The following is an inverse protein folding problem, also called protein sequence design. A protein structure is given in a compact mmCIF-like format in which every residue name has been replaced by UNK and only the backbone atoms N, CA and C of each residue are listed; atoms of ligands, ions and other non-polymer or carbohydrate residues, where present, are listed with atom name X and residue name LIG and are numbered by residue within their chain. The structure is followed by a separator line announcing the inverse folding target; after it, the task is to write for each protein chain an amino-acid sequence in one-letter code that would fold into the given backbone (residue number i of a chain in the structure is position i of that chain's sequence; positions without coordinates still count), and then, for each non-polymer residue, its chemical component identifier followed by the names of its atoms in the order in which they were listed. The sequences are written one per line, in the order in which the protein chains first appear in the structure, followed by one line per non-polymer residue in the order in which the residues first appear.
data_IF_528710514053
#
_entry.id   IF_528710514053
#
_cell.length_a   1.000
_cell.length_b   1.000
_cell.length_c   1.000
_cell.angle_alpha   90.00
_cell.angle_beta   90.00
_cell.angle_gamma   90.00
#
_symmetry.space_group_name_H-M   'P 1'
#
loop_
_entity.id
_entity.type
_entity.pdbx_description
1 polymer ?
#
# COMPACT_ATOMS: atom_id res chain seq x y z
N UNK A 1 3.88 -12.41 4.65
CA UNK A 1 3.01 -12.19 5.79
C UNK A 1 4.00 -10.74 6.14
N UNK A 2 3.71 -9.27 6.02
CA UNK A 2 4.26 -8.07 6.52
C UNK A 2 4.22 -7.90 7.73
N UNK A 3 5.21 -7.34 8.79
CA UNK A 3 5.05 -6.78 10.04
C UNK A 3 4.21 -5.87 10.14
N UNK A 4 3.26 -5.06 9.45
CA UNK A 4 2.39 -4.77 9.82
C UNK A 4 0.81 -5.11 9.39
N UNK A 5 0.88 -6.27 8.92
CA UNK A 5 -0.63 -7.08 8.54
C UNK A 5 -0.67 -8.10 10.16
N UNK A 6 0.75 -8.15 10.52
CA UNK A 6 0.84 -8.98 11.91
C UNK A 6 -0.12 -8.06 13.39
N UNK A 7 0.59 -6.85 13.04
CA UNK A 7 -0.19 -5.92 14.27
C UNK A 7 -1.59 -5.39 13.66
N UNK A 8 -2.23 -5.00 12.67
CA UNK A 8 -3.44 -5.17 12.45
C UNK A 8 -4.13 -6.25 13.13
N UNK A 9 -3.88 -7.41 12.86
CA UNK A 9 -4.63 -8.48 13.17
C UNK A 9 -4.62 -8.94 14.87
N UNK A 10 -3.50 -8.37 15.17
CA UNK A 10 -3.15 -8.34 16.45
C UNK A 10 -4.50 -6.51 17.27
N UNK A 11 -4.79 -6.22 16.13
CA UNK A 11 -5.67 -4.97 16.94
C UNK A 11 -4.79 -3.74 17.27
N UNK A 12 -3.80 -4.04 17.39
CA UNK A 12 -2.85 -2.78 17.34
C UNK A 12 -2.41 -1.72 16.45
N UNK A 13 -3.78 -1.18 15.93
CA UNK A 13 -3.93 -0.98 14.90
C UNK A 13 -2.56 0.65 14.92
N UNK A 14 -2.95 1.79 15.60
CA UNK A 14 -2.09 2.77 16.03
C UNK A 14 -0.21 2.20 15.65
N UNK A 15 -0.26 0.92 16.00
CA UNK A 15 1.52 0.76 15.69
C UNK A 15 1.53 -0.10 14.12
N UNK A 16 0.44 -0.42 13.66
CA UNK A 16 0.20 -0.73 12.04
C UNK A 16 0.41 0.34 11.47
N UNK A 17 -0.34 1.68 11.98
CA UNK A 17 -0.44 2.87 11.49
C UNK A 17 0.99 3.41 11.02
N UNK A 18 2.03 3.47 12.46
CA UNK A 18 3.13 4.07 12.23
C UNK A 18 4.55 3.34 11.56
N UNK A 19 3.71 2.14 11.54
CA UNK A 19 4.48 1.66 11.22
C UNK A 19 4.83 1.44 9.43
N UNK A 20 3.52 1.73 9.03
CA UNK A 20 3.12 2.19 7.61
C UNK A 20 3.23 3.56 7.28
N UNK A 21 3.00 4.03 7.86
CA UNK A 21 4.21 5.86 7.99
C UNK A 21 5.69 5.29 7.57
N UNK A 22 6.42 5.11 8.70
CA UNK A 22 7.85 4.69 8.32
C UNK A 22 8.47 3.81 7.27
N UNK A 23 7.40 2.61 6.78
CA UNK A 23 7.98 2.04 5.39
C UNK A 23 7.33 2.91 4.46
N UNK A 24 6.47 3.22 4.14
CA UNK A 24 5.79 4.34 3.05
C UNK A 24 5.17 5.45 3.52
N UNK A 25 6.23 6.67 3.21
CA UNK A 25 5.20 7.83 3.98
C UNK A 25 4.26 8.26 2.18
N UNK A 26 4.52 8.05 1.70
CA UNK A 26 3.81 8.25 0.30
C UNK A 26 2.66 7.51 0.15
N UNK A 27 2.33 6.29 0.71
CA UNK A 27 1.06 5.70 0.68
C UNK A 27 -0.09 6.03 1.11
N UNK A 28 0.12 7.28 2.34
CA UNK A 28 -0.95 7.51 3.17
C UNK A 28 -1.70 8.95 2.35
N UNK A 29 -0.52 9.87 1.55
CA UNK A 29 -0.43 10.94 1.19
C UNK A 29 -0.99 10.70 -0.36
N UNK A 30 -1.13 9.77 -1.00
CA UNK A 30 -1.79 9.32 -2.87
C UNK A 30 -3.07 8.70 -1.95
N UNK A 31 -3.53 7.68 -1.14
CA UNK A 31 -4.27 6.98 -0.96
C UNK A 31 -5.37 7.17 -0.08
N UNK A 32 -6.22 8.82 0.34
CA UNK A 32 -7.20 9.17 1.46
C UNK A 32 -7.92 8.23 1.97
N UNK A 33 -8.56 7.40 1.48
CA UNK A 33 -9.23 6.07 1.41
C UNK A 33 -8.49 5.15 1.89
N UNK A 34 -7.13 4.70 2.15
CA UNK A 34 -6.12 3.95 3.12
C UNK A 34 -6.34 4.56 4.33
N UNK A 35 -5.54 5.77 4.64
CA UNK A 35 -5.42 6.76 5.55
C UNK A 35 -7.04 6.34 6.35
N UNK A 36 -8.26 6.57 5.97
CA UNK A 36 -9.53 6.43 6.58
C UNK A 36 -10.08 5.20 7.19
N UNK A 37 -9.46 3.94 5.97
CA UNK A 37 -9.99 3.28 6.61
C UNK A 37 -9.32 2.19 7.78
N UNK A 38 -7.66 2.75 8.08
CA UNK A 38 -7.11 2.69 8.93
C UNK A 38 -7.36 3.49 10.39
N UNK A 39 -7.84 4.64 10.27
CA UNK A 39 -8.46 5.55 11.03
C UNK A 39 -9.68 4.44 11.46
N UNK A 40 -10.88 4.71 10.71
CA UNK A 40 -11.84 3.14 10.85
C UNK A 40 -11.85 2.24 11.89
N UNK A 41 -10.79 1.14 11.69
CA UNK A 41 -10.43 0.10 11.86
C UNK A 41 -9.81 0.77 13.60
N UNK A 42 -9.13 1.92 14.19
CA UNK A 42 -8.59 2.44 15.14
C UNK A 42 -9.80 2.42 15.86
N UNK A 43 -11.04 3.31 15.65
CA UNK A 43 -12.44 3.56 16.06
C UNK A 43 -12.90 2.45 16.65
N UNK A 44 -13.01 1.39 15.77
CA UNK A 44 -13.72 0.36 16.00
C UNK A 44 -12.97 -0.31 17.37
N UNK A 45 -11.44 -0.51 17.10
CA UNK A 45 -11.28 -1.23 18.16
C UNK A 45 -11.31 -0.71 19.66
N UNK A 46 -11.21 1.00 19.84
CA UNK A 46 -11.69 1.99 20.94
C UNK A 46 -12.88 1.73 21.25
N UNK A 47 -13.70 1.41 20.09
CA UNK A 47 -15.55 1.15 20.90
C UNK A 47 -15.42 -0.40 21.12
N UNK A 48 -14.55 -1.32 20.88
CA UNK A 48 -14.49 -2.66 21.26
C UNK A 48 -14.31 -2.80 22.72
N UNK A 49 -13.44 -1.42 23.21
CA UNK A 49 -12.30 -1.58 24.43
C UNK A 49 -13.59 -1.39 25.64
N UNK A 50 -14.25 -0.33 25.02
CA UNK A 50 -15.33 0.56 25.37
C UNK A 50 -15.19 1.55 26.30
N UNK A 51 -13.96 2.04 25.65
CA UNK A 51 -13.31 3.71 25.79
C UNK A 51 -14.33 5.00 25.08
N UNK A 52 -15.24 4.92 25.59
CA UNK A 52 -16.28 5.95 24.43
C UNK A 52 -16.02 6.95 24.61
N UNK A 53 -14.96 7.58 26.23
CA UNK A 53 -14.80 9.10 25.59
C UNK A 53 -13.60 9.30 24.56
N UNK A 54 -12.28 8.41 24.47
CA UNK A 54 -11.21 8.30 23.72
C UNK A 54 -11.51 8.12 22.22
N UNK A 55 -12.76 7.10 21.96
CA UNK A 55 -13.37 7.09 20.53
C UNK A 55 -13.97 8.28 20.30
N UNK A 56 -14.33 9.05 20.94
CA UNK A 56 -14.87 10.37 20.46
C UNK A 56 -13.86 11.39 20.06
N UNK A 57 -13.96 11.48 20.81
CA UNK A 57 -12.15 12.28 21.08
C UNK A 57 -11.47 11.62 19.72
N UNK A 58 -11.11 10.44 19.14
CA UNK A 58 -10.46 10.64 18.43
C UNK A 58 -10.88 10.54 16.65
N UNK A 59 -12.44 10.15 17.39
CA UNK A 59 -13.59 10.47 15.44
C UNK A 59 -13.36 11.95 15.66
N UNK A 60 -13.32 12.93 16.45
CA UNK A 60 -13.45 14.45 16.01
C UNK A 60 -12.09 14.75 15.62
N UNK A 61 -11.31 14.36 16.20
CA UNK A 61 -9.95 14.84 15.40
C UNK A 61 -9.35 13.83 14.38
N UNK A 62 -9.35 12.78 13.74
CA UNK A 62 -9.00 11.96 13.00
C UNK A 62 -9.87 11.17 11.99
N UNK A 63 -11.42 11.59 12.30
CA UNK A 63 -12.19 11.19 11.29
C UNK A 63 -13.50 12.03 10.69
N UNK A 64 -13.48 13.32 11.43
CA UNK A 64 -14.10 14.67 10.72
C UNK A 64 -13.64 14.85 9.51
N UNK A 65 -12.35 15.08 9.49
CA UNK A 65 -11.63 15.83 7.79
C UNK A 65 -12.55 15.26 6.87
N UNK A 66 -12.38 13.57 7.14
CA UNK A 66 -12.85 12.84 5.84
C UNK A 66 -14.12 12.84 5.91
N UNK A 67 -15.01 13.13 6.94
CA UNK A 67 -16.60 13.04 6.88
C UNK A 67 -17.05 14.29 5.99
N UNK A 68 -16.26 15.26 6.06
CA UNK A 68 -16.21 16.81 5.16
C UNK A 68 -15.84 16.45 3.68
N UNK A 69 -14.96 15.72 3.19
CA UNK A 69 -14.55 15.27 1.79
C UNK A 69 -15.40 14.63 1.21
N UNK A 70 -15.96 13.31 1.58
CA UNK A 70 -16.88 12.54 1.24
C UNK A 70 -18.31 12.17 2.13
N UNK A 71 -19.90 12.61 1.67
CA UNK A 71 -20.42 11.77 2.79
C UNK A 71 -20.70 10.49 2.16
N UNK A 72 -19.86 9.27 1.67
CA UNK A 72 -19.95 8.25 1.64
C UNK A 72 -18.69 7.94 2.96
N UNK A 73 -17.88 8.69 3.49
CA UNK A 73 -17.04 8.50 4.63
C UNK A 73 -18.03 8.85 5.74
N UNK A 74 -18.71 10.28 5.96
CA UNK A 74 -19.15 10.43 6.75
C UNK A 74 -20.39 9.07 7.30
N UNK A 75 -21.20 8.73 6.19
CA UNK A 75 -22.10 7.57 6.43
C UNK A 75 -21.36 6.12 7.02
N UNK A 76 -20.13 6.08 6.98
CA UNK A 76 -19.64 5.03 7.41
C UNK A 76 -18.94 5.21 8.73
N UNK A 77 -18.20 6.67 8.96
CA UNK A 77 -18.44 7.15 10.30
C UNK A 77 -19.66 7.11 10.94
N UNK A 78 -20.48 7.60 10.64
CA UNK A 78 -22.20 7.25 11.21
C UNK A 78 -22.41 6.03 11.62
N UNK A 79 -22.58 4.90 11.18
CA UNK A 79 -22.24 3.77 11.30
C UNK A 79 -21.79 3.12 12.42
N UNK A 80 -20.11 3.14 12.21
CA UNK A 80 -19.15 2.85 13.11
C UNK A 80 -19.56 3.35 14.50
N UNK A 81 -20.00 4.58 14.45
CA UNK A 81 -20.31 5.46 16.04
C UNK A 81 -21.35 5.09 16.48
N UNK A 82 -22.52 4.49 15.31
CA UNK A 82 -23.61 3.79 16.28
C UNK A 82 -23.67 2.75 17.30
N UNK A 83 -22.26 1.54 16.98
CA UNK A 83 -22.18 0.79 17.94
C UNK A 83 -22.07 1.30 19.59
N UNK A 84 -21.58 2.54 19.49
CA UNK A 84 -21.54 3.05 21.03
C UNK A 84 -23.16 2.90 21.76
N UNK A 85 -23.72 3.40 20.78
CA UNK A 85 -25.68 3.32 21.33
C UNK A 85 -25.67 1.81 22.03
N UNK A 86 -24.80 1.00 21.86
CA UNK A 86 -25.13 -0.76 22.68
C UNK A 86 -24.61 -0.69 23.78
N UNK A 87 -25.07 -1.23 25.07
CA UNK A 87 -24.45 -1.91 25.87
C UNK A 87 -23.43 -2.74 25.74
N UNK A 88 -23.74 -3.82 24.33
CA UNK A 88 -22.79 -4.79 23.84
C UNK A 88 -22.61 -4.40 22.60
N UNK A 89 -21.27 -3.65 22.33
CA UNK A 89 -21.52 -3.17 20.72
C UNK A 89 -21.54 -4.20 19.72
N UNK A 90 -21.10 -5.99 19.75
CA UNK A 90 -21.31 -6.87 19.58
C UNK A 90 -22.77 -7.58 19.41
N UNK A 91 -23.52 -6.77 19.76
CA UNK A 91 -24.87 -7.38 19.84
C UNK A 91 -25.57 -6.46 18.46
N UNK A 92 -25.29 -5.55 18.31
CA UNK A 92 -25.18 -4.19 17.40
C UNK A 92 -25.56 -5.14 15.83
N UNK A 93 -26.77 -4.53 15.12
CA UNK A 93 -26.32 -5.19 13.68
C UNK A 93 -25.23 -5.42 13.23
N UNK A 94 -24.81 -4.45 13.66
CA UNK A 94 -23.08 -4.12 13.09
C UNK A 94 -22.34 -4.67 14.02
N UNK A 95 -22.47 -5.42 14.60
CA UNK A 95 -21.86 -6.24 15.39
C UNK A 95 -20.16 -6.85 14.52
N UNK A 96 -20.82 -7.48 13.24
CA UNK A 96 -19.63 -8.01 12.22
C UNK A 96 -18.33 -6.96 12.17
N UNK A 97 -18.36 -5.83 12.75
CA UNK A 97 -17.71 -5.16 12.36
C UNK A 97 -16.49 -5.09 13.78
N UNK A 98 -16.60 -5.78 14.31
CA UNK A 98 -16.16 -5.61 15.59
C UNK A 98 -15.49 -7.33 15.80
N UNK A 99 -15.80 -8.25 14.69
CA UNK A 99 -14.91 -9.40 14.46
C UNK A 99 -13.56 -9.50 13.83
N UNK A 100 -13.00 -10.75 13.96
CA UNK A 100 -11.27 -10.90 13.53
C UNK A 100 -11.33 -10.83 12.16
N UNK A 101 -12.54 -11.01 11.65
CA UNK A 101 -13.19 -11.38 10.07
C UNK A 101 -13.12 -9.98 8.98
N UNK A 102 -13.38 -8.82 10.26
CA UNK A 102 -13.08 -7.12 9.51
C UNK A 102 -10.94 -7.14 9.99
N UNK A 103 -10.78 -7.16 10.69
CA UNK A 103 -9.24 -7.43 10.44
C UNK A 103 -8.52 -8.14 9.29
N UNK A 104 -8.93 -8.90 9.55
CA UNK A 104 -8.13 -9.52 8.38
C UNK A 104 -8.72 -9.26 6.80
N UNK A 105 -9.93 -8.77 6.62
CA UNK A 105 -10.19 -7.59 5.45
C UNK A 105 -9.09 -6.25 5.38
N UNK A 106 -8.81 -5.16 6.73
CA UNK A 106 -8.33 -4.10 6.52
C UNK A 106 -6.48 -5.27 6.20
N UNK A 107 -6.10 -5.51 6.72
CA UNK A 107 -4.94 -6.03 6.55
C UNK A 107 -4.70 -6.49 5.10
N UNK A 108 -5.53 -7.34 4.73
CA UNK A 108 -5.51 -7.50 3.04
C UNK A 108 -6.02 -6.16 2.27
N UNK A 109 -6.54 -5.23 2.19
CA UNK A 109 -6.39 -3.94 1.73
C UNK A 109 -5.18 -3.57 1.84
N UNK A 110 -4.41 -3.60 2.92
CA UNK A 110 -3.06 -2.71 3.41
C UNK A 110 -2.37 -3.01 2.82
N UNK A 111 -2.33 -4.20 2.89
CA UNK A 111 -1.04 -5.24 1.68
C UNK A 111 -1.21 -4.85 0.78
N UNK A 112 -2.21 -4.92 -0.29
CA UNK A 112 -2.57 -4.66 -1.66
C UNK A 112 -2.27 -3.62 -1.72
N UNK A 113 -2.32 -2.55 -0.69
CA UNK A 113 -2.07 -1.35 -1.18
C UNK A 113 -0.63 -1.04 -1.11
N UNK A 114 -0.03 -1.81 -0.01
CA UNK A 114 1.50 -1.53 0.05
C UNK A 114 2.04 -2.17 -1.65
N UNK A 115 1.62 -3.45 -1.64
CA UNK A 115 1.96 -3.99 -3.36
C UNK A 115 2.20 -3.31 -4.50
N UNK A 116 0.57 -2.34 -4.80
CA UNK A 116 0.49 -1.29 -5.47
C UNK A 116 1.39 -0.21 -5.43
N UNK A 117 1.76 0.26 -3.90
CA UNK A 117 2.95 1.65 -4.11
C UNK A 117 4.30 0.88 -4.45
N UNK A 118 4.85 -0.26 -3.98
CA UNK A 118 6.14 -0.67 -4.40
C UNK A 118 6.17 -1.34 -6.12
N UNK A 119 5.08 -1.37 -6.76
CA UNK A 119 5.16 -1.25 -7.98
C UNK A 119 5.52 -0.30 -9.24
N UNK A 120 5.35 0.71 -8.67
CA UNK A 120 6.12 1.38 -8.95
C UNK A 120 7.65 1.77 -8.97
N UNK A 121 8.23 1.13 -10.18
CA UNK A 121 9.38 1.38 -10.23
C UNK A 121 10.73 0.27 -9.92
N UNK A 122 10.98 -0.63 -10.38
CA UNK A 122 12.21 0.45 -10.98
C UNK A 122 11.69 -0.52 -12.82
N UNK A 123 12.42 0.02 -13.88
CA UNK A 123 12.37 -1.03 -14.98
C UNK A 123 13.13 -2.46 -14.65
N UNK A 124 12.83 -3.52 -15.12
CA UNK A 124 12.92 -4.56 -14.77
C UNK A 124 14.46 -4.48 -15.09
N UNK A 125 15.45 -4.83 -14.47
CA UNK A 125 17.23 -4.52 -14.70
C UNK A 125 17.63 -5.44 -15.77
N UNK A 126 16.49 -6.90 -15.60
CA UNK A 126 16.37 -7.59 -17.00
C UNK A 126 15.76 -7.35 -18.06
N UNK A 127 15.16 -5.91 -18.17
CA UNK A 127 14.89 -5.51 -19.97
C UNK A 127 16.57 -4.54 -19.93
N UNK A 128 16.38 -3.77 -18.94
CA UNK A 128 17.37 -3.06 -19.31
C UNK A 128 19.21 -3.51 -19.99
N UNK A 129 19.27 -5.17 -19.18
CA UNK A 129 20.23 -5.43 -19.04
C UNK A 129 20.05 -6.31 -21.00
N UNK A 130 18.99 -6.90 -21.25
CA UNK A 130 18.54 -7.59 -22.62
C UNK A 130 18.64 -6.55 -24.02
N UNK A 131 18.60 -5.41 -23.48
CA UNK A 131 18.90 -3.96 -24.49
C UNK A 131 20.27 -4.03 -24.54
N UNK A 132 20.81 -3.84 -23.44
CA UNK A 132 22.56 -3.66 -23.52
C UNK A 132 22.80 -4.82 -24.37
N UNK A 133 22.31 -6.23 -23.96
CA UNK A 133 22.95 -6.97 -25.04
C UNK A 133 22.94 -7.26 -26.32
N UNK A 134 21.80 -6.74 -26.56
CA UNK A 134 21.20 -6.66 -28.15
C UNK A 134 21.86 -5.53 -28.57
N UNK A 135 22.39 -4.48 -27.96
CA UNK A 135 23.15 -3.10 -28.50
C UNK A 135 24.53 -3.65 -28.62
N UNK A 136 25.28 -4.22 -27.77
CA UNK A 136 26.38 -5.31 -27.43
C UNK A 136 26.75 -5.79 -28.70
N UNK A 137 25.92 -6.86 -29.32
CA UNK A 137 26.10 -8.11 -30.44
C UNK A 137 25.47 -6.82 -31.56
N UNK A 138 24.82 -6.04 -31.80
CA UNK A 138 24.36 -5.52 -33.02
C UNK A 138 26.20 -4.35 -33.01
N UNK A 139 26.78 -3.74 -32.12
CA UNK A 139 27.79 -2.87 -32.04
C UNK A 139 29.05 -3.70 -32.43
N UNK A 140 29.11 -5.11 -32.16
CA UNK A 140 30.12 -6.39 -32.60
C UNK A 140 30.10 -6.86 -33.97
N UNK A 141 28.32 -6.91 -34.46
CA UNK A 141 28.55 -7.59 -35.75
C UNK A 141 28.75 -6.42 -36.89
N UNK A 142 28.86 -5.08 -36.34
CA UNK A 142 28.97 -3.86 -37.31
C UNK A 142 30.87 -3.63 -37.42
N UNK A 143 31.17 -4.31 -36.30
CA UNK A 143 32.41 -3.86 -36.24
C UNK A 143 33.26 -5.31 -37.15
N UNK A 144 32.78 -6.43 -36.83
CA UNK A 144 33.02 -7.52 -37.58
C UNK A 144 33.08 -7.34 -39.60
N UNK A 145 31.70 -6.95 -39.65
CA UNK A 145 31.64 -6.60 -41.08
C UNK A 145 32.29 -5.41 -41.02
N UNK A 146 32.90 -4.22 -40.58
CA UNK A 146 33.98 -3.61 -40.85
C UNK A 146 35.13 -3.69 -41.04
N UNK A 147 35.65 -4.67 -40.34
CA UNK A 147 37.01 -5.38 -40.71
C UNK A 147 36.78 -6.44 -41.78
N UNK A 148 36.31 -6.77 -41.86
CA UNK A 148 36.20 -7.89 -43.19
C UNK A 148 35.70 -6.88 -44.54
N UNK A 149 35.58 -5.52 -44.58
CA UNK A 149 36.27 -4.79 -45.79
C UNK A 149 37.77 -3.85 -46.20
N UNK A 150 38.20 -4.59 -45.01
CA UNK A 150 39.48 -3.72 -44.98
C UNK A 150 40.85 -4.86 -44.29
N UNK A 151 41.46 -5.80 -44.99
CA UNK A 151 42.56 -5.81 -45.93
C UNK A 151 42.64 -6.63 -47.09
N UNK A 152 42.89 -5.66 -48.12
CA UNK A 152 43.24 -6.25 -49.57
C UNK A 152 44.77 -6.33 -49.05
N UNK A 153 45.42 -7.38 -49.13
CA UNK A 153 46.64 -7.50 -49.22
C UNK A 153 46.98 -7.89 -50.59
N UNK A 154 47.66 -6.59 -50.88
CA UNK A 154 48.25 -6.29 -52.32
C UNK A 154 49.60 -6.95 -52.53
N UNK A 155 49.70 -8.14 -52.65
CA UNK A 155 50.36 -9.29 -52.45
C UNK A 155 51.28 -8.76 -53.95
N UNK A 156 51.98 -8.13 -54.90
CA UNK A 156 52.65 -8.18 -55.55
C UNK A 156 54.15 -7.66 -55.59
N UNK A 157 54.91 -8.85 -55.39
CA UNK A 157 56.44 -8.48 -55.74
C UNK A 157 56.36 -8.24 -57.17
N UNK A 158 57.42 -6.71 -57.30
CA UNK A 158 58.74 -6.96 -57.99
C UNK A 158 59.08 -5.55 -58.00
#
# INVERSE_FOLDING_TARGET
MNRGEQLLLEGRVQSARGKLVNMEPHLLQKESAMDFLLAKQELIELIKRQEIEEALQFAIENLAPFGQMSPHFLREIEQTMSLVAFQNPSESPLGHLLEQSQRCRVASEVNSAILRSQVQEPEPMLSSMVQQFHYMDEQLETKLSRRSHGIRVDDSTR
#
